data_IF_156025863235
#
_entry.id   IF_156025863235
#
_cell.length_a   1.000
_cell.length_b   1.000
_cell.length_c   1.000
_cell.angle_alpha   90.00
_cell.angle_beta   90.00
_cell.angle_gamma   90.00
#
_symmetry.space_group_name_H-M   'P 1'
#
loop_
_entity.id
_entity.type
_entity.pdbx_description
1 polymer ?
#
# COMPACT_ATOMS: atom_id res chain seq x y z
N UNK A 1 -13.89 29.36 9.95
CA UNK A 1 -14.40 28.23 8.93
C UNK A 1 -13.84 27.47 9.58
N UNK A 2 -15.10 26.01 9.80
CA UNK A 2 -14.94 24.67 10.25
C UNK A 2 -13.61 23.98 9.39
N UNK A 3 -12.91 23.66 10.00
CA UNK A 3 -12.45 22.89 9.14
C UNK A 3 -13.37 21.32 8.71
N UNK A 4 -13.34 21.41 7.41
CA UNK A 4 -14.48 20.04 7.00
C UNK A 4 -13.53 18.88 6.65
N UNK A 5 -13.26 17.94 7.07
CA UNK A 5 -12.82 16.63 6.52
C UNK A 5 -13.87 15.86 6.01
N UNK A 6 -13.08 15.36 4.93
CA UNK A 6 -13.69 14.53 4.06
C UNK A 6 -13.17 13.03 4.63
N UNK A 7 -14.26 12.03 4.25
CA UNK A 7 -13.88 10.43 4.34
C UNK A 7 -14.21 9.65 3.54
N UNK A 8 -13.02 9.09 2.68
CA UNK A 8 -13.37 8.14 1.62
C UNK A 8 -13.46 6.69 2.32
N UNK A 9 -14.49 5.98 1.96
CA UNK A 9 -14.60 4.45 2.41
C UNK A 9 -14.60 3.73 1.12
N UNK A 10 -13.19 2.74 0.66
CA UNK A 10 -13.28 1.89 -0.11
C UNK A 10 -14.57 0.37 0.38
N UNK A 11 -15.27 0.10 -0.65
CA UNK A 11 -16.22 -1.36 -0.48
C UNK A 11 -15.79 -2.35 -1.67
N UNK A 12 -16.31 -3.25 -1.20
CA UNK A 12 -15.96 -4.75 -2.42
C UNK A 12 -17.78 -4.18 -3.18
N UNK A 13 -17.85 -4.60 -4.16
CA UNK A 13 -19.25 -4.18 -5.42
C UNK A 13 -19.69 -5.13 -5.73
N UNK A 14 -19.02 -6.87 -5.91
CA UNK A 14 -19.36 -8.08 -6.09
C UNK A 14 -20.60 -8.53 -6.24
N UNK A 15 -21.40 -8.20 -4.96
CA UNK A 15 -22.76 -8.55 -4.61
C UNK A 15 -23.87 -7.18 -4.90
N UNK A 16 -24.14 -6.47 -5.33
CA UNK A 16 -24.36 -4.78 -5.97
C UNK A 16 -24.82 -4.22 -4.59
N UNK A 17 -24.51 -4.06 -3.55
CA UNK A 17 -24.84 -3.60 -2.12
C UNK A 17 -24.15 -1.61 -2.19
N UNK A 18 -22.79 -2.22 -2.79
CA UNK A 18 -21.99 -0.78 -2.87
C UNK A 18 -21.48 -0.58 -3.89
N UNK A 19 -21.10 0.50 -4.62
CA UNK A 19 -20.61 1.07 -5.67
C UNK A 19 -18.96 1.08 -5.91
N UNK A 20 -18.52 0.40 -4.69
CA UNK A 20 -16.99 0.88 -4.17
C UNK A 20 -16.63 1.93 -3.40
N UNK A 21 -16.46 3.41 -3.74
CA UNK A 21 -15.94 4.19 -3.11
C UNK A 21 -17.62 5.04 -2.46
N UNK A 22 -17.67 5.48 -1.12
CA UNK A 22 -18.73 5.91 -0.34
C UNK A 22 -17.58 7.42 0.61
N UNK A 23 -18.19 8.50 0.41
CA UNK A 23 -17.72 9.61 0.37
C UNK A 23 -18.71 10.29 1.85
N UNK A 24 -18.15 10.50 2.53
CA UNK A 24 -18.99 11.36 3.83
C UNK A 24 -18.19 12.68 4.39
N UNK A 25 -18.77 13.30 4.72
CA UNK A 25 -18.81 14.52 5.40
C UNK A 25 -18.18 14.14 7.08
N UNK A 26 -17.24 14.96 7.61
CA UNK A 26 -17.12 13.86 9.13
C UNK A 26 -17.16 15.41 9.98
N UNK A 27 -17.71 15.00 10.66
CA UNK A 27 -18.32 16.31 11.83
C UNK A 27 -17.29 15.40 12.86
N UNK A 28 -16.02 16.43 13.24
CA UNK A 28 -15.38 16.05 14.27
C UNK A 28 -15.78 16.31 15.82
N UNK A 29 -16.94 17.62 15.95
CA UNK A 29 -17.08 18.18 17.26
C UNK A 29 -18.03 16.78 17.42
N UNK A 30 -18.77 15.93 16.74
CA UNK A 30 -19.78 14.89 16.76
C UNK A 30 -19.47 13.78 16.58
N UNK A 31 -18.28 13.46 16.09
CA UNK A 31 -17.50 12.54 15.84
C UNK A 31 -18.52 11.44 15.33
N UNK A 32 -18.84 11.53 14.02
CA UNK A 32 -19.87 11.38 13.32
C UNK A 32 -19.72 11.46 11.98
N UNK A 33 -20.12 10.67 11.18
CA UNK A 33 -19.89 10.35 9.17
C UNK A 33 -21.22 11.28 8.72
N UNK A 34 -21.44 12.01 7.94
CA UNK A 34 -22.57 12.10 7.14
C UNK A 34 -22.57 11.66 5.60
N UNK A 35 -23.28 10.68 5.45
CA UNK A 35 -23.32 10.11 4.04
C UNK A 35 -23.46 11.42 3.03
N UNK A 36 -22.93 11.17 2.07
CA UNK A 36 -22.49 12.03 0.58
C UNK A 36 -22.91 11.73 -0.62
N UNK A 37 -22.34 10.62 -0.94
CA UNK A 37 -23.12 10.33 -2.19
C UNK A 37 -21.21 8.51 -2.73
N UNK A 38 -21.84 7.95 -3.34
CA UNK A 38 -20.91 7.10 -3.84
C UNK A 38 -20.06 7.15 -5.14
N UNK A 39 -19.34 6.92 -5.27
CA UNK A 39 -18.71 6.86 -6.66
C UNK A 39 -18.08 5.08 -7.07
N UNK A 40 -18.29 4.83 -8.44
CA UNK A 40 -18.39 3.45 -8.73
C UNK A 40 -17.35 3.45 -8.90
N UNK A 41 -16.15 2.28 -8.48
CA UNK A 41 -15.16 1.86 -8.80
C UNK A 41 -15.55 -0.16 -8.57
N UNK A 42 -15.25 -0.76 -9.33
CA UNK A 42 -15.22 -2.52 -9.07
C UNK A 42 -14.43 -3.17 -7.73
N UNK A 43 -15.01 -3.16 -6.50
CA UNK A 43 -14.41 -3.61 -5.59
C UNK A 43 -13.06 -2.93 -4.92
N UNK A 44 -13.39 -1.80 -5.21
CA UNK A 44 -12.52 -0.64 -4.13
C UNK A 44 -11.70 -1.34 -2.73
N UNK A 45 -10.92 -2.09 -2.58
CA UNK A 45 -10.63 -2.64 -1.59
C UNK A 45 -9.61 -2.46 -0.42
N UNK A 46 -8.77 -1.09 -1.18
CA UNK A 46 -7.71 -0.27 -0.51
C UNK A 46 -7.35 1.21 -1.48
N UNK A 47 -7.47 2.13 -0.62
CA UNK A 47 -7.33 3.77 -0.86
C UNK A 47 -6.76 3.90 -0.21
N UNK A 48 -5.45 4.63 -1.63
CA UNK A 48 -4.55 5.77 -0.85
C UNK A 48 -4.56 7.10 -1.39
N UNK A 49 -4.33 8.48 -0.33
CA UNK A 49 -4.73 9.71 -0.70
C UNK A 49 -2.94 9.92 -1.11
N UNK A 50 -2.70 10.91 -2.50
CA UNK A 50 -1.40 11.40 -2.77
C UNK A 50 -1.04 12.30 -2.11
N UNK A 51 0.45 12.52 -1.05
CA UNK A 51 0.81 13.42 -0.11
C UNK A 51 0.60 14.81 -0.39
N UNK A 52 0.26 15.38 -1.50
CA UNK A 52 -0.32 17.12 -2.09
C UNK A 52 -1.91 16.66 -1.38
N UNK A 53 -2.41 15.83 -1.17
CA UNK A 53 -3.58 16.01 -1.12
C UNK A 53 -4.58 16.03 -1.87
N UNK A 54 -4.05 15.85 -3.14
CA UNK A 54 -4.68 16.00 -4.29
C UNK A 54 -5.72 15.40 -5.44
N UNK A 55 -5.43 13.60 -4.83
CA UNK A 55 -5.55 12.58 -6.00
C UNK A 55 -5.49 11.38 -4.74
N UNK A 56 -6.78 10.56 -4.93
CA UNK A 56 -7.23 9.67 -4.60
C UNK A 56 -6.91 8.35 -5.58
N UNK A 57 -6.12 7.62 -5.41
CA UNK A 57 -6.20 6.30 -5.35
C UNK A 57 -7.07 5.02 -5.05
N UNK A 58 -7.52 4.43 -5.61
CA UNK A 58 -8.00 3.04 -5.69
C UNK A 58 -7.75 1.86 -5.86
N UNK A 59 -7.26 0.92 -5.63
CA UNK A 59 -7.81 -0.91 -6.21
C UNK A 59 -9.35 -1.40 -6.85
N UNK A 60 -8.75 -1.63 -7.58
CA UNK A 60 -10.09 -2.36 -8.48
C UNK A 60 -9.67 -3.42 -9.06
N UNK A 61 -10.54 -4.27 -9.77
CA UNK A 61 -10.62 -5.90 -10.27
C UNK A 61 -9.50 -5.72 -11.17
N UNK A 62 -8.84 -5.06 -12.40
CA UNK A 62 -7.86 -5.15 -13.34
C UNK A 62 -6.93 -4.14 -12.89
N UNK A 63 -6.93 -3.23 -11.61
CA UNK A 63 -5.57 -2.63 -11.45
C UNK A 63 -5.96 -1.77 -10.28
N UNK A 64 -5.71 -0.12 -10.77
CA UNK A 64 -5.55 0.96 -10.32
C UNK A 64 -6.71 2.22 -10.85
N UNK A 65 -7.73 2.71 -10.23
CA UNK A 65 -8.35 3.46 -10.54
C UNK A 65 -7.42 5.18 -9.79
N UNK A 66 -7.42 5.92 -10.33
CA UNK A 66 -6.85 7.70 -9.96
C UNK A 66 -7.89 8.57 -10.36
N UNK A 67 -8.41 9.28 -8.99
CA UNK A 67 -9.35 10.12 -8.95
C UNK A 67 -8.81 11.89 -8.71
N UNK A 68 -9.19 12.55 -9.32
CA UNK A 68 -8.56 13.83 -8.84
C UNK A 68 -9.95 14.39 -7.53
N UNK A 69 -9.00 14.55 -6.29
CA UNK A 69 -9.77 15.22 -5.37
C UNK A 69 -9.95 16.81 -5.71
N UNK A 70 -11.65 16.93 -5.87
CA UNK A 70 -11.85 18.52 -5.87
C UNK A 70 -12.35 19.41 -4.84
N UNK A 71 -12.06 20.46 -4.74
CA UNK A 71 -12.29 21.63 -3.58
C UNK A 71 -13.43 21.23 -2.51
N UNK A 72 -14.40 20.43 -3.21
CA UNK A 72 -15.83 20.61 -2.35
C UNK A 72 -15.83 18.82 -1.75
N UNK A 73 -14.21 18.02 -1.85
CA UNK A 73 -14.28 16.86 -1.54
C UNK A 73 -14.83 15.75 -2.53
N UNK A 74 -16.06 16.04 -3.83
CA UNK A 74 -15.65 15.20 -4.73
C UNK A 74 -14.77 14.67 -5.32
N UNK A 75 -15.25 13.35 -5.98
CA UNK A 75 -14.03 12.59 -6.77
C UNK A 75 -14.37 12.88 -8.44
N UNK A 76 -13.46 13.18 -9.03
CA UNK A 76 -13.46 13.03 -10.83
C UNK A 76 -12.25 12.34 -11.14
N UNK A 77 -12.85 10.95 -11.51
CA UNK A 77 -12.31 10.13 -12.51
C UNK A 77 -11.04 11.00 -13.81
N UNK A 78 -9.22 10.34 -13.02
CA UNK A 78 -8.58 11.07 -14.25
C UNK A 78 -8.30 9.72 -14.79
N UNK A 79 -8.29 8.92 -14.46
CA UNK A 79 -8.14 7.53 -15.37
C UNK A 79 -7.75 6.45 -14.68
N UNK A 80 -7.66 4.53 -15.15
CA UNK A 80 -7.40 3.54 -14.71
C UNK A 80 -6.00 3.34 -15.48
N UNK A 81 -5.28 1.87 -14.87
CA UNK A 81 -4.48 1.52 -14.97
C UNK A 81 -4.51 0.00 -14.74
N UNK A 82 -4.26 -0.91 -16.06
CA UNK A 82 -4.21 -2.38 -15.49
C UNK A 82 -2.70 -2.80 -14.71
N UNK A 83 -2.74 -3.37 -13.53
CA UNK A 83 -1.29 -3.93 -13.10
C UNK A 83 -0.66 -5.31 -13.87
N UNK A 84 -1.39 -5.74 -14.41
CA UNK A 84 -0.65 -7.41 -15.20
C UNK A 84 -0.37 -8.22 -14.15
N UNK A 85 -2.01 -8.42 -13.49
CA UNK A 85 -1.74 -9.47 -12.32
C UNK A 85 -2.77 -9.63 -11.59
N UNK A 86 -3.06 -10.18 -10.61
CA UNK A 86 -4.59 -10.37 -10.03
C UNK A 86 -4.78 -9.05 -9.35
N UNK A 87 -5.79 -8.90 -8.28
CA UNK A 87 -6.44 -7.78 -8.02
C UNK A 87 -5.43 -7.57 -6.97
N UNK A 88 -4.88 -6.26 -7.07
CA UNK A 88 -4.19 -5.68 -5.42
C UNK A 88 -5.10 -5.77 -4.14
N UNK A 89 -4.38 -6.12 -2.84
CA UNK A 89 -4.76 -5.81 -1.78
C UNK A 89 -4.38 -4.63 -0.90
N UNK A 90 -3.38 -4.16 -1.56
CA UNK A 90 -2.39 -2.86 -1.25
C UNK A 90 -2.02 -1.94 -1.61
N UNK A 91 -2.31 -0.38 -1.45
CA UNK A 91 -1.57 0.68 -2.42
C UNK A 91 -1.16 1.63 -1.50
N UNK A 92 -0.05 2.12 -1.66
CA UNK A 92 0.75 3.64 -1.15
C UNK A 92 1.32 4.11 -2.43
N UNK A 93 1.94 5.17 -1.98
CA UNK A 93 2.60 6.28 -2.82
C UNK A 93 4.13 6.73 -2.14
N UNK A 94 5.04 6.89 -3.10
CA UNK A 94 6.19 7.48 -2.20
C UNK A 94 6.09 8.73 -1.93
N UNK A 95 7.22 9.66 -1.10
CA UNK A 95 7.06 10.89 -0.27
C UNK A 95 6.73 12.24 -1.78
N UNK A 96 7.23 11.55 -3.19
CA UNK A 96 6.91 12.65 -3.55
C UNK A 96 6.05 12.54 -4.97
N UNK A 97 5.22 11.67 -4.55
CA UNK A 97 4.27 11.14 -5.32
C UNK A 97 4.50 11.27 -7.26
N UNK A 98 5.49 10.42 -7.06
CA UNK A 98 5.77 10.40 -8.59
C UNK A 98 5.71 8.56 -9.05
N UNK A 99 5.58 7.60 -7.89
CA UNK A 99 4.98 6.27 -7.83
C UNK A 99 4.08 5.67 -6.85
N UNK A 100 3.38 4.80 -7.47
CA UNK A 100 2.39 4.21 -6.62
C UNK A 100 2.97 2.38 -6.77
N UNK A 101 2.86 2.12 -5.38
CA UNK A 101 3.35 0.13 -5.01
C UNK A 101 2.16 0.01 -4.77
N UNK A 102 1.59 -1.65 -5.74
CA UNK A 102 0.40 -1.89 -5.39
C UNK A 102 0.94 -3.22 -5.29
N UNK A 103 0.58 -3.74 -3.81
CA UNK A 103 0.82 -5.08 -3.29
C UNK A 103 -0.29 -6.46 -3.98
N UNK A 104 -0.16 -7.04 -4.11
CA UNK A 104 -0.84 -8.40 -4.98
C UNK A 104 -1.22 -9.54 -3.76
N UNK A 105 -1.94 -10.47 -3.31
CA UNK A 105 -2.40 -11.19 -1.86
C UNK A 105 -2.32 -12.50 -3.06
N UNK A 106 -2.82 -12.21 -3.79
CA UNK A 106 -3.14 -13.62 -4.74
C UNK A 106 -2.33 -14.46 -5.34
N UNK A 107 -1.31 -13.62 -6.18
CA UNK A 107 -0.52 -13.93 -6.92
C UNK A 107 1.08 -13.75 -6.63
N UNK A 108 1.28 -12.80 -5.34
CA UNK A 108 2.62 -12.71 -4.85
C UNK A 108 3.59 -12.10 -5.04
N UNK A 109 2.63 -10.91 -6.02
CA UNK A 109 3.77 -9.83 -7.06
C UNK A 109 3.54 -8.38 -5.98
N UNK A 110 4.15 -7.57 -6.25
CA UNK A 110 4.75 -6.37 -5.98
C UNK A 110 4.56 -5.38 -7.21
N UNK A 111 3.92 -4.25 -7.41
CA UNK A 111 4.05 -3.89 -9.08
C UNK A 111 4.16 -2.09 -8.79
N UNK A 112 4.93 -1.83 -9.63
CA UNK A 112 5.65 -0.56 -9.32
C UNK A 112 4.89 0.09 -10.64
N UNK A 113 3.97 1.53 -10.27
CA UNK A 113 3.52 2.17 -11.56
C UNK A 113 4.03 3.50 -11.32
N UNK A 114 4.80 4.30 -12.44
CA UNK A 114 4.85 5.74 -12.45
C UNK A 114 3.66 6.68 -11.81
N UNK A 115 3.54 7.64 -11.80
CA UNK A 115 2.08 8.50 -11.44
C UNK A 115 3.06 9.88 -12.32
N UNK A 116 2.00 10.22 -13.43
CA UNK A 116 1.79 11.43 -14.34
C UNK A 116 1.82 12.86 -13.51
N UNK A 117 2.21 13.63 -13.99
CA UNK A 117 2.21 15.24 -12.99
C UNK A 117 1.15 15.66 -12.67
N UNK A 118 -0.58 15.45 -13.96
CA UNK A 118 -1.50 15.28 -13.66
C UNK A 118 -2.07 14.34 -12.06
N UNK A 119 -1.62 13.90 -11.69
CA UNK A 119 -1.77 12.35 -10.73
C UNK A 119 -2.37 11.15 -11.11
N UNK A 120 -2.23 11.30 -12.58
CA UNK A 120 -3.07 10.06 -13.00
C UNK A 120 -1.74 8.94 -13.01
N UNK A 121 -2.54 7.46 -13.48
CA UNK A 121 -1.73 6.64 -13.58
C UNK A 121 -0.89 6.22 -14.71
N UNK A 122 0.47 6.11 -14.62
CA UNK A 122 1.11 6.00 -15.99
C UNK A 122 1.38 4.69 -16.10
N UNK A 123 2.54 4.19 -16.62
CA UNK A 123 3.11 3.01 -17.45
C UNK A 123 3.79 2.02 -15.90
N UNK A 124 3.57 0.70 -15.61
CA UNK A 124 4.02 0.10 -15.17
C UNK A 124 5.79 0.13 -15.49
N UNK A 125 6.25 0.37 -14.27
CA UNK A 125 7.85 0.61 -14.43
C UNK A 125 8.68 -0.72 -13.85
N UNK A 126 7.75 -1.56 -12.92
CA UNK A 126 8.75 -2.95 -12.51
C UNK A 126 6.91 -3.47 -12.28
N UNK A 127 7.67 -5.19 -11.69
CA UNK A 127 6.81 -6.08 -11.73
C UNK A 127 7.53 -7.40 -11.04
N UNK A 128 7.45 -7.36 -9.57
CA UNK A 128 8.33 -8.46 -8.95
C UNK A 128 7.72 -9.51 -8.48
N UNK A 129 8.12 -10.85 -9.12
CA UNK A 129 7.32 -11.97 -7.99
C UNK A 129 7.60 -12.35 -6.83
N UNK A 130 7.34 -12.91 -6.06
CA UNK A 130 7.92 -13.19 -5.04
C UNK A 130 7.91 -14.63 -4.91
N UNK A 131 9.31 -15.56 -4.38
CA UNK A 131 9.27 -16.73 -4.68
C UNK A 131 9.62 -17.25 -3.35
N UNK A 132 9.49 -18.18 -2.61
CA UNK A 132 9.92 -18.84 -1.49
C UNK A 132 8.57 -19.89 -1.14
N UNK A 133 9.06 -20.36 -0.18
CA UNK A 133 8.11 -21.45 0.21
C UNK A 133 8.09 -21.28 1.70
N UNK A 134 7.14 -20.81 2.99
CA UNK A 134 7.05 -20.80 3.97
C UNK A 134 6.55 -22.23 4.76
N UNK A 135 5.99 -22.09 5.78
CA UNK A 135 5.19 -23.31 6.48
C UNK A 135 4.23 -24.16 5.53
N UNK A 136 4.42 -25.34 6.04
CA UNK A 136 3.09 -26.33 5.65
C UNK A 136 1.82 -25.87 6.06
N UNK A 137 1.04 -24.85 6.69
CA UNK A 137 0.16 -24.29 7.32
C UNK A 137 -0.54 -23.65 5.68
N UNK A 138 -1.78 -23.67 5.58
CA UNK A 138 -2.28 -23.36 4.57
C UNK A 138 -2.43 -21.85 3.95
N UNK A 139 -2.01 -21.16 4.91
CA UNK A 139 -1.88 -19.12 4.53
C UNK A 139 -0.23 -19.04 4.22
N UNK A 140 0.86 -19.61 5.26
CA UNK A 140 1.96 -19.63 4.54
C UNK A 140 2.65 -21.09 3.96
N UNK A 141 2.10 -21.58 2.50
CA UNK A 141 2.79 -22.25 2.31
C UNK A 141 3.56 -21.38 0.85
N UNK A 142 3.25 -20.83 0.20
CA UNK A 142 3.40 -19.71 -1.21
C UNK A 142 3.23 -18.36 -0.76
N UNK A 143 4.13 -17.64 -1.16
CA UNK A 143 3.66 -15.62 -1.60
C UNK A 143 2.77 -15.83 -1.45
N UNK A 144 2.49 -13.87 -0.28
CA UNK A 144 1.25 -13.39 -0.71
C UNK A 144 1.68 -12.33 0.20
N UNK A 145 2.11 -11.15 -0.70
CA UNK A 145 2.36 -9.94 -0.69
C UNK A 145 1.28 -9.15 0.00
N UNK A 146 1.46 -8.27 0.95
CA UNK A 146 0.41 -7.94 1.91
C UNK A 146 0.47 -6.28 2.24
N UNK A 147 1.79 -5.79 2.09
CA UNK A 147 1.63 -4.54 2.10
C UNK A 147 3.05 -4.14 1.73
N UNK A 148 3.26 -3.05 1.09
CA UNK A 148 4.38 -2.42 0.75
C UNK A 148 4.69 -0.87 1.04
N UNK A 149 5.65 -0.05 1.78
CA UNK A 149 6.12 1.34 1.72
C UNK A 149 7.41 1.35 1.65
N UNK A 150 7.72 2.49 1.32
CA UNK A 150 9.30 3.24 0.94
C UNK A 150 9.73 3.54 2.45
N UNK A 151 11.24 3.88 2.67
CA UNK A 151 11.69 3.76 3.89
C UNK A 151 11.15 5.16 4.11
N UNK A 152 11.46 6.01 5.43
CA UNK A 152 10.96 7.67 5.56
C UNK A 152 12.96 8.13 4.35
N UNK A 153 14.00 7.45 4.51
CA UNK A 153 14.75 7.86 3.86
C UNK A 153 14.66 7.69 2.29
N UNK A 154 13.61 7.03 2.10
CA UNK A 154 13.18 7.07 0.44
C UNK A 154 14.47 6.00 -0.35
N UNK A 155 15.14 5.35 0.39
CA UNK A 155 16.44 4.27 -0.15
C UNK A 155 15.68 3.04 -0.65
N UNK A 156 15.02 2.43 0.55
CA UNK A 156 13.86 1.04 0.21
C UNK A 156 12.50 1.65 0.30
N UNK A 157 12.38 -0.09 -0.48
CA UNK A 157 11.23 -0.38 -0.40
C UNK A 157 10.75 -1.98 0.20
N UNK A 158 10.17 -1.56 1.74
CA UNK A 158 9.93 -2.60 1.81
C UNK A 158 8.57 -3.31 1.72
N UNK A 159 8.47 -5.07 1.65
CA UNK A 159 7.46 -5.58 1.06
C UNK A 159 6.91 -6.67 2.15
N UNK A 160 6.00 -6.79 2.98
CA UNK A 160 5.65 -7.98 3.66
C UNK A 160 5.33 -8.96 2.80
N UNK A 161 5.56 -10.19 3.23
CA UNK A 161 4.94 -11.21 2.42
C UNK A 161 4.36 -12.22 3.40
N UNK A 162 3.13 -12.50 3.35
CA UNK A 162 2.36 -13.04 4.44
C UNK A 162 2.57 -14.42 4.55
N UNK A 163 2.44 -15.15 3.07
CA UNK A 163 2.53 -16.37 2.90
C UNK A 163 4.28 -16.55 3.08
N UNK A 164 5.16 -16.41 3.38
CA UNK A 164 6.67 -16.71 3.11
C UNK A 164 7.47 -16.42 4.89
N UNK A 165 6.54 -15.36 5.45
CA UNK A 165 6.91 -15.31 6.63
C UNK A 165 8.45 -13.90 6.45
N UNK A 166 8.24 -12.95 5.42
CA UNK A 166 9.05 -11.91 5.45
C UNK A 166 8.92 -11.24 5.01
N UNK A 167 9.67 -9.87 5.26
CA UNK A 167 9.56 -8.72 5.13
C UNK A 167 10.80 -8.33 3.90
N UNK A 168 10.38 -8.37 2.53
CA UNK A 168 11.97 -8.54 1.25
C UNK A 168 12.42 -6.64 1.48
N UNK A 169 13.18 -6.26 1.46
CA UNK A 169 14.16 -5.04 1.74
C UNK A 169 14.44 -4.99 -0.17
N UNK A 170 14.00 -3.90 -1.07
CA UNK A 170 14.21 -3.45 -2.05
C UNK A 170 14.66 -2.37 -2.44
N UNK A 171 16.05 -1.84 -2.76
CA UNK A 171 16.56 -0.77 -3.06
C UNK A 171 15.75 -0.63 -4.12
N UNK A 172 15.23 0.62 -4.03
CA UNK A 172 14.40 1.79 -5.18
C UNK A 172 15.56 2.38 -6.48
N UNK A 173 15.34 2.25 -7.75
CA UNK A 173 15.71 3.38 -8.38
C UNK A 173 15.14 3.90 -8.48
N UNK A 174 14.68 5.33 -8.05
CA UNK A 174 13.85 6.51 -8.26
C UNK A 174 14.15 7.06 -10.07
N UNK A 175 14.76 6.54 -10.50
CA UNK A 175 14.75 7.12 -11.86
C UNK A 175 14.11 6.43 -13.12
N UNK A 176 14.58 5.13 -12.70
CA UNK A 176 13.63 4.14 -13.39
C UNK A 176 12.73 3.44 -12.91
N UNK A 177 12.29 3.68 -11.59
CA UNK A 177 11.37 2.83 -11.00
C UNK A 177 11.17 1.64 -10.84
N UNK A 178 12.79 1.06 -10.80
CA UNK A 178 13.04 -0.40 -10.64
C UNK A 178 13.45 -0.79 -8.93
N UNK A 179 12.79 -2.13 -8.96
CA UNK A 179 13.22 -2.91 -7.33
C UNK A 179 14.48 -3.68 -7.46
N UNK A 180 15.47 -3.67 -6.44
CA UNK A 180 16.38 -4.83 -6.63
C UNK A 180 16.53 -4.93 -5.08
N UNK A 181 15.85 -6.27 -5.23
CA UNK A 181 15.99 -7.25 -3.68
C UNK A 181 17.58 -7.02 -3.38
N UNK A 182 17.77 -6.48 -1.99
CA UNK A 182 18.92 -6.47 -1.38
C UNK A 182 18.97 -7.19 -0.26
N UNK A 183 17.73 -7.63 0.75
CA UNK A 183 17.76 -8.25 1.94
C UNK A 183 16.30 -8.88 2.06
N UNK A 184 16.12 -9.32 3.16
CA UNK A 184 14.93 -10.13 4.07
C UNK A 184 15.01 -10.08 5.64
N UNK A 185 13.71 -9.15 5.96
CA UNK A 185 13.95 -9.41 7.41
C UNK A 185 13.03 -10.79 7.61
N UNK A 186 14.02 -11.41 8.09
CA UNK A 186 12.91 -12.91 8.98
C UNK A 186 11.95 -13.18 9.60
N UNK A 187 10.87 -13.48 9.43
CA UNK A 187 9.76 -13.32 10.98
C UNK A 187 9.88 -14.74 11.65
N UNK A 188 9.05 -15.21 12.45
CA UNK A 188 8.55 -16.54 12.72
C UNK A 188 7.88 -17.41 12.01
N UNK A 189 8.17 -18.57 12.05
CA UNK A 189 7.48 -19.49 11.25
C UNK A 189 5.93 -18.91 11.92
N UNK A 190 4.88 -18.83 10.87
CA UNK A 190 3.30 -18.76 10.76
C UNK A 190 2.67 -17.33 11.36
N UNK A 191 4.01 -17.07 11.54
CA UNK A 191 3.41 -15.06 11.93
C UNK A 191 2.55 -14.60 11.21
N UNK A 192 2.89 -14.55 9.75
CA UNK A 192 2.04 -13.90 9.01
C UNK A 192 2.06 -12.35 8.94
N UNK A 193 3.53 -11.57 8.20
CA UNK A 193 3.33 -10.20 8.16
C UNK A 193 2.88 -9.43 7.17
N UNK A 194 1.79 -8.90 7.88
CA UNK A 194 0.41 -8.64 7.56
C UNK A 194 0.59 -7.00 6.97
N UNK A 195 1.13 -5.83 7.64
CA UNK A 195 1.38 -4.64 7.61
C UNK A 195 2.17 -4.35 8.31
N UNK A 196 2.61 -2.98 7.77
CA UNK A 196 4.33 -2.64 8.95
C UNK A 196 3.94 -1.09 8.79
N UNK A 197 4.06 0.10 9.78
CA UNK A 197 4.08 1.17 9.41
C UNK A 197 5.54 2.21 10.52
N UNK A 198 5.77 2.84 9.97
CA UNK A 198 7.27 3.87 10.13
C UNK A 198 6.42 4.66 11.45
N UNK A 199 7.64 5.13 12.34
CA UNK A 199 7.23 5.82 13.51
C UNK A 199 7.16 6.98 12.65
N UNK A 200 6.81 8.17 13.62
CA UNK A 200 6.69 10.02 12.73
C UNK A 200 7.83 10.19 12.60
N UNK A 201 8.85 9.87 13.37
CA UNK A 201 10.40 10.28 13.27
C UNK A 201 11.14 8.97 12.54
N UNK A 202 10.63 8.02 11.87
CA UNK A 202 11.11 6.86 10.61
C UNK A 202 12.49 6.14 11.51
N UNK A 203 12.12 5.99 12.99
CA UNK A 203 13.42 5.40 13.89
C UNK A 203 12.95 4.00 13.89
N UNK A 204 11.54 3.57 13.84
CA UNK A 204 11.21 1.96 14.55
C UNK A 204 10.37 2.01 13.16
N UNK A 205 9.91 0.54 13.31
CA UNK A 205 8.58 0.14 12.40
C UNK A 205 7.78 -1.15 13.24
N UNK A 206 6.38 -0.72 13.43
CA UNK A 206 5.76 -1.34 13.90
C UNK A 206 5.00 -2.80 13.20
N UNK A 207 5.71 -4.06 13.19
CA UNK A 207 5.02 -4.87 12.32
C UNK A 207 4.13 -5.62 12.73
N UNK A 208 2.85 -5.82 12.23
CA UNK A 208 1.60 -6.64 12.47
C UNK A 208 1.51 -7.55 11.58
N UNK A 209 1.53 -9.23 12.56
CA UNK A 209 1.18 -10.25 12.19
C UNK A 209 -0.13 -10.80 12.14
N UNK A 210 -1.03 -11.29 11.22
CA UNK A 210 -2.36 -11.36 11.01
C UNK A 210 -2.31 -12.99 11.94
N UNK A 211 -1.55 -13.76 11.63
CA UNK A 211 -1.60 -15.15 11.81
C UNK A 211 -1.40 -15.43 13.58
N UNK A 212 -0.05 -14.61 14.01
CA UNK A 212 -0.02 -14.58 15.53
C UNK A 212 -0.83 -13.62 16.50
N UNK A 213 -1.61 -12.65 15.67
CA UNK A 213 -1.99 -11.67 16.71
C UNK A 213 -0.88 -10.56 17.14
N UNK A 214 -0.11 -10.33 16.75
CA UNK A 214 1.06 -9.81 17.33
C UNK A 214 1.36 -8.41 16.86
N UNK A 215 1.88 -7.45 17.48
CA UNK A 215 2.82 -6.60 17.07
C UNK A 215 3.89 -6.10 17.61
N UNK A 216 5.30 -6.67 16.72
CA UNK A 216 6.63 -6.53 16.66
C UNK A 216 7.47 -5.09 16.30
N UNK A 217 8.02 -4.66 17.56
CA UNK A 217 8.84 -3.35 17.09
C UNK A 217 10.31 -3.50 16.91
N UNK A 218 10.95 -2.82 15.52
CA UNK A 218 12.02 -2.87 15.55
C UNK A 218 12.55 -1.71 15.46
N UNK A 219 13.91 -1.56 15.72
CA UNK A 219 14.41 -0.33 15.16
C UNK A 219 14.84 -0.25 13.49
N UNK A 220 15.03 0.68 12.75
CA UNK A 220 15.19 1.39 11.46
C UNK A 220 16.62 1.94 11.43
N UNK A 221 17.70 1.69 10.77
CA UNK A 221 19.14 2.58 10.70
C UNK A 221 19.44 2.31 9.23
N UNK A 222 19.71 3.19 8.89
CA UNK A 222 20.49 3.20 7.43
C UNK A 222 21.77 4.33 7.75
N UNK A 223 22.98 4.09 6.94
CA UNK A 223 24.18 4.78 7.11
C UNK A 223 24.43 5.42 5.73
N UNK A 224 24.61 5.97 4.86
CA UNK A 224 25.14 6.42 3.46
C UNK A 224 26.39 5.32 3.11
N UNK A 225 26.33 4.58 2.41
CA UNK A 225 27.05 3.82 1.87
C UNK A 225 26.87 2.17 2.23
N UNK A 226 26.50 1.99 3.05
CA UNK A 226 25.58 0.44 3.34
C UNK A 226 25.11 0.33 1.94
N UNK A 227 24.59 -1.53 2.28
CA UNK A 227 24.13 -2.28 1.05
C UNK A 227 22.86 -2.26 1.50
N UNK A 228 22.42 -2.58 2.82
CA UNK A 228 21.12 -2.89 3.32
C UNK A 228 20.73 -2.27 4.52
N UNK A 229 19.69 -1.56 5.11
CA UNK A 229 19.14 -0.97 6.25
C UNK A 229 19.06 -2.11 7.23
N UNK A 230 19.25 -1.69 8.60
CA UNK A 230 19.55 -2.45 10.08
C UNK A 230 18.40 -2.30 10.37
N UNK A 231 17.93 -3.62 11.61
CA UNK A 231 16.77 -3.97 11.61
C UNK A 231 17.47 -4.43 13.08
N UNK A 232 16.94 -4.33 14.90
CA UNK A 232 16.68 -4.70 15.54
C UNK A 232 15.48 -4.75 16.38
N UNK A 233 15.22 -6.01 16.72
CA UNK A 233 13.76 -6.22 17.15
C UNK A 233 14.22 -5.50 18.56
N UNK A 234 12.81 -4.81 19.42
CA UNK A 234 13.14 -4.60 20.97
C UNK A 234 12.08 -4.85 21.45
#
# INVERSE_FOLDING_TARGET
MRNKYMAYVGSYSYNGQAKGITVYDVDMDKGCFQYRCEVEVDNSSYLAVSNDGRTLYSIADEGVVSFRIMENGALSRLNSANIKGMRGCHITTDAEDKYIFVSGYHDGKETVLRLNEDGSVGEITDGVFHKGLGSVAERTFRPHVSCSARTPDGHFVLVADLGIDQVKVYRFDEKKGLLTQVDALRCELESGPRQFLFSGDGKFIYLMYEIKNVIDVFTYEYEEGDRVPHFEKI
#
